data_IF_717243714881
#
_entry.id   IF_717243714881
#
_cell.length_a   1.000
_cell.length_b   1.000
_cell.length_c   1.000
_cell.angle_alpha   90.00
_cell.angle_beta   90.00
_cell.angle_gamma   90.00
#
_symmetry.space_group_name_H-M   'P 1'
#
loop_
_entity.id
_entity.type
_entity.pdbx_description
1 polymer ?
#
# COMPACT_ATOMS: atom_id res chain seq x y z
N UNK A 1 -33.62 3.86 -8.63
CA UNK A 1 -33.16 3.77 -7.32
C UNK A 1 -31.89 2.59 -7.26
N UNK A 2 -31.57 1.81 -7.88
CA UNK A 2 -30.54 1.26 -8.30
C UNK A 2 -28.86 2.06 -8.06
N UNK A 3 -29.07 2.97 -9.18
CA UNK A 3 -27.85 4.03 -9.66
C UNK A 3 -27.08 4.99 -8.38
N UNK A 4 -28.64 5.33 -7.54
CA UNK A 4 -28.24 5.83 -6.38
C UNK A 4 -27.41 5.61 -5.26
N UNK A 5 -28.15 4.07 -4.97
CA UNK A 5 -27.12 3.00 -4.04
C UNK A 5 -25.94 2.40 -4.59
N UNK A 6 -25.32 2.21 -6.06
CA UNK A 6 -24.25 2.32 -6.15
C UNK A 6 -23.30 3.26 -6.12
N UNK A 7 -23.96 4.61 -6.76
CA UNK A 7 -22.94 5.88 -6.23
C UNK A 7 -22.92 5.34 -4.56
N UNK A 8 -23.88 5.85 -3.96
CA UNK A 8 -23.64 5.63 -2.35
C UNK A 8 -22.85 4.37 -2.14
N UNK A 9 -22.91 3.47 -2.26
CA UNK A 9 -21.46 2.75 -1.93
C UNK A 9 -19.99 3.23 -2.83
N UNK A 10 -20.26 3.52 -4.15
CA UNK A 10 -18.78 3.80 -4.37
C UNK A 10 -18.33 4.62 -3.58
N UNK A 11 -19.03 5.92 -3.27
CA UNK A 11 -18.58 6.97 -2.52
C UNK A 11 -17.71 6.18 -0.87
N UNK A 12 -18.59 5.81 -0.55
CA UNK A 12 -18.58 4.84 0.84
C UNK A 12 -16.80 3.91 0.93
N UNK A 13 -16.68 3.13 -0.36
CA UNK A 13 -15.64 2.68 -0.41
C UNK A 13 -14.30 3.15 -0.76
N UNK A 14 -14.57 4.34 -1.65
CA UNK A 14 -13.70 5.50 -2.09
C UNK A 14 -13.35 6.35 -0.76
N UNK A 15 -14.29 6.30 -0.06
CA UNK A 15 -14.37 7.33 1.16
C UNK A 15 -12.90 6.82 2.20
N UNK A 16 -13.02 5.50 2.46
CA UNK A 16 -12.29 4.24 3.60
C UNK A 16 -11.00 4.00 2.34
N UNK A 17 -10.90 4.01 1.27
CA UNK A 17 -9.68 3.66 0.71
C UNK A 17 -8.87 5.32 0.82
N UNK A 18 -9.58 6.32 0.12
CA UNK A 18 -9.04 7.63 0.90
C UNK A 18 -8.79 7.80 1.68
N UNK A 19 -9.45 7.74 3.24
CA UNK A 19 -8.58 7.87 4.02
C UNK A 19 -7.80 7.08 4.35
N UNK A 20 -6.86 6.06 4.30
CA UNK A 20 -6.04 5.25 4.41
C UNK A 20 -4.87 5.94 3.67
N UNK A 21 -5.20 6.52 2.50
CA UNK A 21 -4.09 7.29 1.88
C UNK A 21 -3.88 8.16 2.57
N UNK A 22 -5.10 9.12 2.70
CA UNK A 22 -4.52 10.58 3.76
C UNK A 22 -3.87 10.59 4.93
N UNK A 23 -4.07 8.98 5.79
CA UNK A 23 -3.76 9.03 7.08
C UNK A 23 -2.04 8.61 6.80
N UNK A 24 -1.78 8.04 5.30
CA UNK A 24 -0.44 7.33 5.10
C UNK A 24 0.78 8.81 4.74
N UNK A 25 -0.09 9.51 4.10
CA UNK A 25 0.22 10.87 3.97
C UNK A 25 0.73 11.69 5.02
N UNK A 26 -0.17 11.73 5.54
CA UNK A 26 -0.11 12.90 7.06
C UNK A 26 0.61 12.55 7.87
N UNK A 27 1.26 11.35 8.23
CA UNK A 27 2.22 10.59 8.61
C UNK A 27 3.73 11.25 7.77
N UNK A 28 3.94 10.88 6.82
CA UNK A 28 4.79 11.31 6.48
C UNK A 28 5.08 12.97 6.12
N UNK A 29 3.81 13.61 6.07
CA UNK A 29 3.50 15.33 6.05
C UNK A 29 4.39 15.74 7.72
N UNK A 30 3.82 14.91 8.69
CA UNK A 30 4.26 15.29 10.06
C UNK A 30 5.86 15.03 10.44
N UNK A 31 6.28 13.88 9.83
CA UNK A 31 8.07 13.94 9.95
C UNK A 31 9.13 15.05 8.88
N UNK A 32 8.11 15.98 7.58
CA UNK A 32 8.94 17.06 7.33
C UNK A 32 9.53 17.71 8.42
N UNK A 33 8.98 18.33 9.44
CA UNK A 33 9.27 19.63 10.24
C UNK A 33 10.37 18.80 11.03
N UNK A 34 10.75 17.13 11.65
CA UNK A 34 11.36 16.69 11.98
C UNK A 34 12.66 16.41 11.25
N UNK A 35 12.47 15.72 10.30
CA UNK A 35 13.52 15.87 9.26
C UNK A 35 14.09 17.10 9.00
N UNK A 36 13.73 18.06 8.82
CA UNK A 36 14.42 19.32 8.50
C UNK A 36 14.85 19.57 9.50
N UNK A 37 14.15 20.51 10.43
CA UNK A 37 15.66 20.50 11.53
C UNK A 37 16.60 19.89 12.05
N UNK A 38 16.67 18.28 11.57
CA UNK A 38 17.54 17.71 12.55
C UNK A 38 18.27 17.13 11.44
N UNK A 39 18.29 17.13 10.33
CA UNK A 39 19.59 16.13 9.66
C UNK A 39 19.69 17.67 8.33
N UNK A 40 21.05 17.79 8.07
CA UNK A 40 21.84 18.38 7.00
C UNK A 40 21.07 18.00 5.59
N UNK A 41 21.47 19.67 5.01
CA UNK A 41 20.57 19.27 3.85
C UNK A 41 21.14 18.24 2.97
N UNK A 42 22.24 17.99 2.73
CA UNK A 42 22.98 16.95 2.23
C UNK A 42 22.48 15.32 2.04
N UNK A 43 22.16 15.15 3.67
CA UNK A 43 21.27 13.84 4.35
C UNK A 43 19.97 14.41 3.61
N UNK A 44 19.28 15.41 3.57
CA UNK A 44 17.83 15.03 2.91
C UNK A 44 17.86 14.56 1.71
N UNK A 45 18.88 15.00 0.66
CA UNK A 45 19.38 14.94 -0.31
C UNK A 45 19.14 13.03 -0.70
N UNK A 46 19.97 12.88 0.08
CA UNK A 46 20.09 11.39 0.32
C UNK A 46 19.24 10.35 0.47
N UNK A 47 18.07 10.88 1.81
CA UNK A 47 17.06 9.98 1.89
C UNK A 47 15.94 10.12 0.55
N UNK A 48 15.84 11.34 -0.10
CA UNK A 48 15.15 11.74 -1.26
C UNK A 48 15.69 10.86 -1.89
N UNK A 49 16.97 10.29 -2.52
CA UNK A 49 17.45 9.30 -3.73
C UNK A 49 17.05 8.10 -3.20
N UNK A 50 16.96 7.59 -1.83
CA UNK A 50 17.09 6.04 -1.31
C UNK A 50 15.83 6.17 -1.58
N UNK A 51 14.49 6.99 -1.54
CA UNK A 51 12.83 6.28 -1.45
C UNK A 51 12.55 6.73 -3.10
N UNK A 52 13.53 7.69 -3.22
CA UNK A 52 13.54 7.07 -5.10
C UNK A 52 13.78 6.01 -5.64
N UNK A 53 14.32 4.89 -5.26
CA UNK A 53 14.87 3.72 -5.06
C UNK A 53 14.37 2.91 -4.76
N UNK A 54 13.71 2.95 -3.45
CA UNK A 54 12.79 2.15 -3.09
C UNK A 54 11.28 2.40 -3.71
N UNK A 55 11.02 3.14 -4.21
CA UNK A 55 9.87 2.91 -4.80
C UNK A 55 9.85 2.60 -6.33
N UNK A 56 11.02 2.80 -6.76
CA UNK A 56 10.79 1.62 -7.95
C UNK A 56 10.75 0.29 -7.99
N UNK A 57 11.96 0.01 -7.20
CA UNK A 57 12.52 -1.46 -6.55
C UNK A 57 11.00 -1.77 -6.33
N UNK A 58 10.07 -1.55 -5.41
CA UNK A 58 9.09 -1.67 -4.60
C UNK A 58 7.68 -2.61 -5.72
N UNK A 59 8.06 -1.27 -6.65
CA UNK A 59 6.89 -2.02 -8.21
C UNK A 59 7.42 -3.45 -8.43
N UNK A 60 8.70 -3.52 -8.67
CA UNK A 60 9.33 -5.04 -9.45
C UNK A 60 9.34 -5.74 -8.35
N UNK A 61 9.57 -5.54 -6.68
CA UNK A 61 9.86 -6.53 -5.76
C UNK A 61 8.02 -7.30 -5.38
N UNK A 62 7.04 -6.06 -5.79
CA UNK A 62 5.71 -6.81 -5.65
C UNK A 62 5.04 -7.76 -7.06
N UNK A 63 5.69 -8.04 -7.92
CA UNK A 63 5.48 -8.45 -8.92
C UNK A 63 4.49 -8.38 -8.95
N UNK A 64 3.42 -7.51 -9.14
CA UNK A 64 1.81 -7.61 -9.16
C UNK A 64 1.34 -8.24 -7.67
N UNK A 65 1.65 -8.66 -7.30
CA UNK A 65 0.89 -9.21 -6.06
C UNK A 65 0.00 -8.48 -5.02
N UNK A 66 0.21 -7.11 -5.23
CA UNK A 66 -0.82 -6.63 -4.40
C UNK A 66 -2.22 -6.70 -4.99
N UNK A 67 -2.51 -6.02 -6.28
CA UNK A 67 -3.59 -6.00 -6.89
C UNK A 67 -4.04 -7.56 -7.19
N UNK A 68 -2.90 -8.93 -7.50
CA UNK A 68 -3.43 -9.98 -7.57
C UNK A 68 -4.09 -10.47 -6.32
N UNK A 69 -3.72 -10.39 -5.20
CA UNK A 69 -4.56 -10.26 -3.83
C UNK A 69 -5.24 -9.83 -3.45
N UNK A 70 -5.26 -8.73 -3.75
CA UNK A 70 -6.67 -7.92 -3.67
C UNK A 70 -8.06 -8.16 -4.45
N UNK A 71 -7.36 -8.59 -5.57
CA UNK A 71 -8.54 -9.21 -6.95
C UNK A 71 -8.94 -10.76 -6.53
N UNK A 72 -8.12 -12.09 -6.25
CA UNK A 72 -8.45 -13.27 -5.71
C UNK A 72 -8.97 -13.34 -4.93
N UNK A 73 -8.99 -12.43 -3.80
CA UNK A 73 -9.35 -12.59 -2.25
C UNK A 73 -10.92 -12.00 -1.87
N UNK A 74 -10.74 -10.61 -2.68
CA UNK A 74 -12.81 -10.32 -3.06
C UNK A 74 -13.21 -11.39 -4.14
N UNK A 75 -12.65 -12.05 -4.99
CA UNK A 75 -13.60 -13.16 -5.53
C UNK A 75 -14.16 -14.21 -5.19
N UNK A 76 -13.00 -14.86 -4.31
CA UNK A 76 -13.63 -16.23 -3.20
C UNK A 76 -14.25 -16.01 -2.12
N UNK A 77 -15.39 -16.40 -2.19
CA UNK A 77 -16.36 -17.12 -0.84
C UNK A 77 -15.91 -17.34 -0.06
N UNK A 78 -15.28 -18.24 0.07
CA UNK A 78 -14.59 -19.33 1.04
C UNK A 78 -13.82 -19.23 2.09
N UNK A 79 -14.11 -19.57 3.25
CA UNK A 79 -13.06 -19.34 3.94
C UNK A 79 -11.20 -19.45 4.30
N UNK A 80 -11.78 -20.49 3.58
CA UNK A 80 -10.45 -21.32 3.00
C UNK A 80 -9.69 -21.25 1.74
N UNK A 81 -10.43 -20.48 1.08
CA UNK A 81 -9.59 -19.80 -0.25
C UNK A 81 -9.13 -18.57 -0.10
N UNK A 82 -9.57 -18.08 0.73
CA UNK A 82 -9.24 -16.49 1.51
C UNK A 82 -7.86 -16.82 2.13
N UNK A 83 -8.33 -17.75 2.92
CA UNK A 83 -6.66 -18.24 4.10
C UNK A 83 -5.63 -18.65 3.11
N UNK A 84 -5.69 -19.63 2.03
CA UNK A 84 -4.95 -19.96 1.16
C UNK A 84 -4.18 -18.86 0.07
N UNK A 85 -4.88 -17.93 -0.14
CA UNK A 85 -4.56 -16.85 -1.30
C UNK A 85 -4.06 -15.73 -0.31
N UNK A 86 -4.14 -15.37 0.87
CA UNK A 86 -3.66 -15.03 1.68
C UNK A 86 -2.17 -15.10 2.58
N UNK A 87 -1.96 -16.83 2.57
CA UNK A 87 -0.74 -17.22 2.90
C UNK A 87 -0.02 -17.23 2.05
N UNK A 88 -0.43 -18.01 0.43
CA UNK A 88 0.45 -17.53 -0.36
C UNK A 88 1.03 -16.71 -0.87
N UNK A 89 0.18 -15.66 -0.59
CA UNK A 89 1.03 -13.92 -0.94
C UNK A 89 1.86 -13.35 -0.03
N UNK A 90 1.42 -13.77 1.04
CA UNK A 90 2.73 -13.75 2.46
C UNK A 90 3.40 -14.39 2.58
N UNK A 91 3.44 -15.81 2.27
CA UNK A 91 4.74 -16.42 1.97
C UNK A 91 5.90 -16.50 1.24
N UNK A 92 4.97 -15.78 -0.24
CA UNK A 92 5.99 -15.53 -1.22
C UNK A 92 6.86 -13.96 -1.10
N UNK A 93 5.67 -13.38 -0.74
CA UNK A 93 6.78 -12.00 -0.30
C UNK A 93 8.13 -12.13 0.92
N UNK A 94 7.47 -12.63 1.74
CA UNK A 94 8.22 -13.30 2.96
C UNK A 94 9.77 -14.02 2.50
N UNK A 95 9.62 -14.82 1.66
CA UNK A 95 10.51 -15.55 1.47
C UNK A 95 11.25 -14.60 0.33
N UNK A 96 10.50 -13.75 -0.57
CA UNK A 96 11.69 -12.68 -1.39
C UNK A 96 12.41 -11.68 -0.42
N UNK A 97 12.04 -11.24 0.50
CA UNK A 97 12.29 -10.43 1.34
C UNK A 97 13.74 -10.78 2.06
N UNK A 98 13.58 -12.32 2.18
CA UNK A 98 15.10 -12.83 3.37
C UNK A 98 15.97 -13.64 2.18
N UNK A 99 15.80 -13.79 0.40
CA UNK A 99 16.57 -14.31 0.00
C UNK A 99 17.55 -13.17 -0.87
#
# INVERSE_FOLDING_TARGET
MSIFLSIKKLFQHSAVYGMGHILNRLITFLLIPLYTNTFAKEQLGVYTLVFSYIAILTVIYSYGLDTAFFRFYIIDESREGRRRIFSTAFWTILITSIL
#
